data_IF_089275768890
#
_entry.id   IF_089275768890
#
_cell.length_a   1.000
_cell.length_b   1.000
_cell.length_c   1.000
_cell.angle_alpha   90.00
_cell.angle_beta   90.00
_cell.angle_gamma   90.00
#
_symmetry.space_group_name_H-M   'P 1'
#
loop_
_entity.id
_entity.type
_entity.pdbx_description
1 polymer ?
#
# COMPACT_ATOMS: atom_id res chain seq x y z
N UNK A 1 -12.69 -9.55 -23.45
CA UNK A 1 -12.32 -9.13 -22.51
C UNK A 1 -11.04 -9.77 -21.88
N UNK A 2 -9.74 -9.55 -21.71
CA UNK A 2 -8.45 -10.06 -21.07
C UNK A 2 -8.91 -9.17 -19.48
N UNK A 3 -9.14 -10.58 -18.91
CA UNK A 3 -9.45 -10.28 -17.79
C UNK A 3 -8.32 -10.24 -16.57
N UNK A 4 -8.11 -10.29 -15.32
CA UNK A 4 -6.87 -9.94 -14.34
C UNK A 4 -6.79 -11.40 -14.15
N UNK A 5 -5.40 -11.55 -14.24
CA UNK A 5 -4.70 -12.58 -13.66
C UNK A 5 -4.52 -12.78 -12.18
N UNK A 6 -4.62 -14.06 -12.00
CA UNK A 6 -4.78 -14.81 -10.72
C UNK A 6 -3.33 -15.58 -10.65
N UNK A 7 -2.45 -15.21 -9.03
CA UNK A 7 -1.04 -15.57 -9.32
C UNK A 7 -1.30 -16.49 -7.98
N UNK A 8 -0.79 -17.74 -7.39
CA UNK A 8 -0.54 -18.33 -5.93
C UNK A 8 0.94 -18.07 -6.24
N UNK A 9 1.06 -17.69 -4.92
CA UNK A 9 2.49 -17.29 -4.96
C UNK A 9 3.42 -18.39 -3.37
N UNK A 10 4.12 -18.84 -3.66
CA UNK A 10 4.92 -19.92 -2.59
C UNK A 10 5.18 -18.98 -1.53
N UNK A 11 5.64 -19.27 -0.45
CA UNK A 11 6.30 -18.96 1.11
C UNK A 11 7.78 -18.72 0.47
N UNK A 12 8.30 -17.41 0.65
CA UNK A 12 9.70 -17.42 1.07
C UNK A 12 10.46 -17.73 1.99
N UNK A 13 11.39 -18.01 2.53
CA UNK A 13 12.39 -18.50 3.72
C UNK A 13 12.67 -17.29 4.35
N UNK A 14 12.20 -17.18 5.47
CA UNK A 14 12.02 -15.46 6.80
C UNK A 14 13.74 -15.61 6.99
N UNK A 15 14.82 -15.83 6.86
CA UNK A 15 16.14 -15.84 6.99
C UNK A 15 16.41 -15.15 5.70
N UNK A 16 16.67 -15.15 4.66
CA UNK A 16 16.73 -14.37 3.06
C UNK A 16 15.53 -13.22 3.16
N UNK A 17 14.59 -12.88 3.58
CA UNK A 17 13.73 -11.99 3.33
C UNK A 17 14.39 -10.66 2.87
N UNK A 18 15.36 -10.01 4.05
CA UNK A 18 15.71 -8.72 3.95
C UNK A 18 16.96 -8.82 2.79
N UNK A 19 17.86 -9.88 2.32
CA UNK A 19 18.39 -9.84 1.53
C UNK A 19 17.71 -10.08 0.01
N UNK A 20 16.96 -10.73 -0.12
CA UNK A 20 15.94 -10.50 -1.16
C UNK A 20 14.96 -9.18 -1.30
N UNK A 21 14.35 -8.51 -0.26
CA UNK A 21 13.97 -7.05 -0.18
C UNK A 21 15.17 -6.30 -0.84
N UNK A 22 16.22 -6.53 -0.33
CA UNK A 22 17.26 -4.97 -1.13
C UNK A 22 17.73 -5.60 -2.48
N UNK A 23 17.35 -7.12 -2.62
CA UNK A 23 18.10 -7.11 -4.32
C UNK A 23 16.94 -6.53 -5.00
N UNK A 24 15.21 -6.92 -4.66
CA UNK A 24 14.77 -6.24 -5.82
C UNK A 24 14.17 -4.72 -5.61
N UNK A 25 15.12 -4.25 -4.35
CA UNK A 25 14.46 -2.58 -4.66
C UNK A 25 15.63 -2.30 -5.25
N UNK A 26 17.01 -2.77 -5.72
CA UNK A 26 17.60 -2.30 -7.30
C UNK A 26 17.16 -2.95 -7.97
N UNK A 27 16.24 -3.61 -8.76
CA UNK A 27 16.06 -4.23 -9.72
C UNK A 27 14.95 -2.89 -10.30
N UNK A 28 14.10 -3.07 -9.14
CA UNK A 28 12.98 -1.96 -9.52
C UNK A 28 13.46 -0.60 -9.01
N UNK A 29 14.76 -0.23 -8.82
CA UNK A 29 15.46 1.07 -9.06
C UNK A 29 16.18 1.13 -10.81
N UNK A 30 16.83 0.21 -11.46
CA UNK A 30 17.38 -0.15 -12.25
C UNK A 30 16.42 0.56 -13.42
N UNK A 31 15.16 -0.74 -12.87
CA UNK A 31 14.11 -0.37 -14.08
C UNK A 31 12.96 0.54 -14.20
N UNK A 32 13.45 1.61 -13.20
CA UNK A 32 12.51 2.62 -12.76
C UNK A 32 10.92 2.47 -12.46
N UNK A 33 11.30 1.33 -11.33
CA UNK A 33 9.65 1.18 -11.19
C UNK A 33 9.30 1.75 -9.72
N UNK A 34 8.54 2.29 -9.06
CA UNK A 34 8.58 2.73 -7.87
C UNK A 34 7.12 1.59 -7.27
N UNK A 35 8.25 1.46 -6.20
CA UNK A 35 6.45 -0.02 -5.65
C UNK A 35 6.08 0.66 -4.41
N UNK A 36 5.10 1.13 -4.45
CA UNK A 36 4.02 0.86 -2.92
C UNK A 36 3.79 -0.08 -1.96
N UNK A 37 4.33 0.03 -1.04
CA UNK A 37 3.80 -1.02 -0.74
C UNK A 37 2.78 -0.49 0.39
N UNK A 38 1.39 -0.65 0.35
CA UNK A 38 -0.10 -0.06 0.85
C UNK A 38 -0.69 -1.13 2.23
N UNK A 39 -0.59 -0.61 3.35
CA UNK A 39 -0.82 -1.63 4.30
C UNK A 39 -2.29 -1.14 4.92
N UNK A 40 -2.87 -1.52 6.09
CA UNK A 40 -4.15 -1.23 6.89
C UNK A 40 -4.44 -2.53 7.44
N UNK A 41 -5.48 -2.06 8.55
CA UNK A 41 -6.38 -3.40 8.58
C UNK A 41 -7.60 -3.40 7.93
N UNK A 42 -8.51 -4.58 7.62
CA UNK A 42 -9.82 -4.91 7.09
C UNK A 42 -10.61 -4.12 7.36
N UNK A 43 -11.04 -3.32 5.90
CA UNK A 43 -12.09 -2.35 6.35
C UNK A 43 -12.02 -1.00 6.37
N UNK A 44 -10.51 -0.75 6.27
CA UNK A 44 -9.82 0.74 6.09
C UNK A 44 -10.16 1.15 5.12
N UNK A 45 -10.52 1.15 4.15
CA UNK A 45 -10.96 1.51 3.10
C UNK A 45 -9.61 1.34 1.74
N UNK A 46 -8.93 0.43 1.68
CA UNK A 46 -7.69 0.20 1.09
C UNK A 46 -8.64 0.48 -0.79
N UNK A 47 -9.06 -0.15 -1.35
CA UNK A 47 -9.88 -0.35 -2.16
C UNK A 47 -10.61 0.96 -2.65
N UNK A 48 -10.86 1.73 -2.00
CA UNK A 48 -11.60 2.81 -2.35
C UNK A 48 -10.43 4.24 -2.70
N UNK A 49 -9.41 3.51 -1.87
CA UNK A 49 -8.50 4.76 -1.65
C UNK A 49 -7.04 4.26 -3.02
N UNK A 50 -7.17 3.32 -3.36
CA UNK A 50 -6.62 2.73 -4.36
C UNK A 50 -7.58 3.73 -5.77
N UNK A 51 -8.68 3.45 -5.81
CA UNK A 51 -9.77 3.67 -6.88
C UNK A 51 -9.48 5.36 -6.92
N UNK A 52 -9.34 5.97 -6.01
CA UNK A 52 -9.01 7.25 -5.61
C UNK A 52 -7.57 7.95 -6.26
N UNK A 53 -6.37 7.19 -5.92
CA UNK A 53 -5.72 7.38 -6.30
C UNK A 53 -5.05 7.21 -7.81
N UNK A 54 -5.73 5.85 -8.25
CA UNK A 54 -5.52 5.50 -9.79
C UNK A 54 -6.10 6.86 -10.70
N UNK A 55 -7.44 7.26 -9.76
CA UNK A 55 -8.31 8.20 -11.05
C UNK A 55 -7.24 9.49 -11.40
N UNK A 56 -6.57 10.03 -10.26
CA UNK A 56 -5.83 11.04 -10.01
C UNK A 56 -4.27 10.81 -10.67
N UNK A 57 -3.53 9.70 -10.98
CA UNK A 57 -2.29 9.42 -11.29
C UNK A 57 -2.02 8.74 -12.51
N UNK A 58 -3.26 7.76 -13.03
CA UNK A 58 -3.48 7.70 -14.43
C UNK A 58 -2.89 7.86 -15.62
N UNK A 59 -3.51 9.55 -15.73
CA UNK A 59 -2.48 10.24 -16.84
C UNK A 59 -1.18 10.69 -17.00
N UNK A 60 -0.26 10.38 -15.41
CA UNK A 60 0.63 11.03 -15.40
C UNK A 60 1.82 9.31 -15.62
N UNK A 61 1.13 8.47 -15.09
CA UNK A 61 2.04 7.72 -14.87
C UNK A 61 1.25 6.02 -15.19
N UNK A 62 2.29 4.65 -15.62
CA UNK A 62 1.68 3.60 -15.93
C UNK A 62 1.45 2.64 -14.49
N UNK A 63 0.16 2.96 -14.24
CA UNK A 63 0.35 2.10 -12.72
C UNK A 63 -0.48 0.74 -13.00
N UNK A 64 -0.11 -0.34 -12.24
CA UNK A 64 -0.07 -1.56 -12.20
C UNK A 64 -0.21 -1.59 -10.66
N UNK A 65 -1.31 -2.76 -10.66
CA UNK A 65 -1.89 -3.16 -8.63
C UNK A 65 -1.95 -4.69 -8.95
N UNK A 66 -1.13 -5.11 -7.83
CA UNK A 66 -1.14 -6.04 -7.15
C UNK A 66 -1.86 -6.05 -5.84
N UNK A 67 -2.82 -6.66 -5.85
CA UNK A 67 -3.74 -7.42 -4.79
C UNK A 67 -4.05 -8.44 -4.24
N UNK A 68 -3.58 -8.55 -2.77
CA UNK A 68 -3.39 -9.75 -2.10
C UNK A 68 -4.02 -9.91 -1.10
N UNK A 69 -4.75 -11.13 -1.46
CA UNK A 69 -6.00 -11.44 -0.57
C UNK A 69 -5.77 -13.02 -0.57
N UNK A 70 -6.39 -13.11 0.75
CA UNK A 70 -5.95 -14.53 1.31
C UNK A 70 -7.09 -15.74 0.21
N UNK A 71 -8.47 -14.96 -0.19
CA UNK A 71 -9.31 -15.69 -0.99
C UNK A 71 -10.38 -15.22 -1.95
N UNK A 72 -10.20 -14.32 -2.07
CA UNK A 72 -11.13 -13.13 -2.63
C UNK A 72 -10.14 -12.49 -3.45
N UNK A 73 -11.34 -12.28 -5.17
CA UNK A 73 -11.16 -11.84 -6.63
C UNK A 73 -11.40 -10.34 -6.33
N UNK A 74 -12.76 -10.14 -5.59
CA UNK A 74 -13.52 -9.29 -5.64
C UNK A 74 -13.11 -7.97 -5.76
N UNK A 75 -11.93 -7.08 -4.93
CA UNK A 75 -11.25 -6.26 -4.73
C UNK A 75 -10.53 -6.40 -6.43
N UNK A 76 -10.17 -6.78 -6.83
CA UNK A 76 -9.17 -7.17 -8.47
C UNK A 76 -9.56 -6.87 -9.17
N UNK A 77 -11.31 -7.08 -9.10
CA UNK A 77 -12.36 -7.22 -10.82
C UNK A 77 -12.54 -5.30 -10.13
N UNK A 78 -12.50 -4.84 -9.14
CA UNK A 78 -12.86 -3.77 -8.75
C UNK A 78 -11.93 -2.91 -9.19
N UNK A 79 -10.85 -2.66 -8.89
CA UNK A 79 -9.81 -2.07 -9.68
C UNK A 79 -8.86 -2.37 -11.18
N UNK A 80 -9.93 -3.63 -11.67
CA UNK A 80 -9.44 -3.69 -13.36
C UNK A 80 -10.69 -2.37 -14.30
N UNK A 81 -11.71 -2.22 -13.36
CA UNK A 81 -12.70 -1.26 -13.99
C UNK A 81 -12.24 0.36 -13.81
N UNK A 82 -10.71 0.39 -13.05
CA UNK A 82 -10.03 1.64 -13.31
C UNK A 82 -9.38 1.93 -14.29
N UNK A 83 -8.99 1.19 -15.41
CA UNK A 83 -7.97 0.86 -16.46
C UNK A 83 -6.83 0.48 -15.81
N UNK A 84 -6.02 0.32 -14.57
CA UNK A 84 -5.17 -0.12 -14.59
C UNK A 84 -4.67 -1.58 -14.44
N UNK A 85 -3.48 -1.96 -14.78
CA UNK A 85 -2.82 -3.46 -14.91
C UNK A 85 -3.49 -4.23 -13.76
N UNK A 86 -3.42 -4.73 -13.17
CA UNK A 86 -4.11 -5.62 -11.92
C UNK A 86 -3.63 -7.13 -11.99
N UNK A 87 -3.57 -7.83 -11.22
CA UNK A 87 -3.19 -9.16 -10.75
C UNK A 87 -3.45 -9.07 -9.47
N UNK A 88 -4.08 -9.95 -9.58
CA UNK A 88 -4.30 -11.29 -7.90
C UNK A 88 -3.31 -12.27 -7.41
N UNK A 89 -3.06 -11.58 -6.25
CA UNK A 89 -2.29 -12.45 -5.50
C UNK A 89 -3.02 -13.28 -4.40
N UNK A 90 -3.14 -14.72 -4.72
CA UNK A 90 -3.22 -15.68 -3.53
C UNK A 90 -2.54 -15.96 -2.85
N UNK A 91 -2.67 -15.69 -1.47
CA UNK A 91 -1.68 -15.83 -0.67
C UNK A 91 -1.17 -17.43 -0.07
N UNK A 92 -2.23 -17.92 -0.26
CA UNK A 92 -2.45 -19.37 0.68
C UNK A 92 -3.14 -19.66 1.70
N UNK A 93 -3.32 -18.52 2.40
CA UNK A 93 -3.50 -18.30 3.80
C UNK A 93 -2.42 -17.31 4.44
N UNK A 94 -1.13 -17.11 4.04
CA UNK A 94 -0.57 -16.13 4.87
C UNK A 94 -1.43 -14.52 5.22
N UNK A 95 -0.83 -14.49 6.21
CA UNK A 95 -1.31 -12.93 6.42
C UNK A 95 -0.19 -12.04 6.21
N UNK A 96 0.36 -12.03 5.38
CA UNK A 96 1.38 -10.83 4.82
C UNK A 96 1.93 -11.67 3.61
N UNK A 97 2.69 -10.57 3.08
CA UNK A 97 3.54 -11.05 1.83
C UNK A 97 5.24 -10.36 1.83
N UNK A 98 5.80 -10.96 1.60
CA UNK A 98 7.35 -11.11 1.68
C UNK A 98 8.11 -10.77 -0.07
N UNK A 99 9.46 -10.23 0.40
CA UNK A 99 10.13 -10.12 -0.97
C UNK A 99 10.13 -10.92 -2.26
N UNK A 100 9.80 -11.93 -1.66
CA UNK A 100 10.00 -12.96 -2.99
C UNK A 100 8.77 -13.23 -3.38
N UNK A 101 7.90 -13.27 -2.80
CA UNK A 101 6.28 -13.55 -2.71
C UNK A 101 5.74 -11.92 -4.00
N UNK A 102 6.67 -10.86 -3.31
CA UNK A 102 6.80 -9.68 -4.31
C UNK A 102 6.89 -9.64 -5.42
N UNK A 103 8.11 -9.97 -5.60
CA UNK A 103 8.64 -10.22 -6.97
C UNK A 103 7.98 -11.26 -7.76
N UNK A 104 7.66 -12.38 -7.42
CA UNK A 104 6.34 -13.27 -7.95
C UNK A 104 5.28 -12.41 -8.62
N UNK A 105 4.90 -11.81 -8.07
CA UNK A 105 3.95 -10.65 -8.43
C UNK A 105 3.80 -9.79 -8.80
N UNK A 106 5.44 -8.41 -9.01
CA UNK A 106 5.88 -7.76 -10.09
C UNK A 106 6.04 -8.80 -11.61
N UNK A 107 6.47 -9.61 -11.23
CA UNK A 107 6.55 -10.48 -12.79
C UNK A 107 5.44 -10.95 -13.45
N UNK A 108 4.62 -11.93 -13.14
CA UNK A 108 3.32 -11.50 -13.16
C UNK A 108 2.50 -10.21 -13.44
N UNK A 109 2.90 -9.64 -13.20
CA UNK A 109 2.28 -8.37 -13.74
C UNK A 109 2.94 -7.18 -14.87
N UNK A 110 3.95 -7.97 -15.11
CA UNK A 110 5.43 -7.55 -16.29
C UNK A 110 5.59 -6.15 -16.14
N UNK A 111 6.42 -6.14 -15.26
CA UNK A 111 7.18 -4.52 -14.60
C UNK A 111 7.44 -3.58 -15.72
N UNK A 112 7.65 -4.30 -17.05
CA UNK A 112 8.17 -3.50 -18.37
C UNK A 112 7.66 -2.33 -18.44
N UNK A 113 5.93 -2.08 -18.89
CA UNK A 113 5.00 -1.12 -18.66
C UNK A 113 4.54 -0.39 -17.44
N UNK A 114 5.16 -0.67 -16.33
CA UNK A 114 4.75 -0.28 -15.05
C UNK A 114 5.90 0.90 -14.85
N UNK A 115 4.98 2.23 -14.19
CA UNK A 115 6.21 3.27 -13.63
C UNK A 115 6.16 3.20 -12.19
N UNK A 116 4.53 2.91 -11.60
CA UNK A 116 4.23 3.29 -10.37
C UNK A 116 3.31 1.42 -10.34
N UNK A 117 4.00 0.78 -9.48
CA UNK A 117 3.67 -0.24 -8.80
C UNK A 117 3.39 -0.25 -7.68
N UNK A 118 1.84 -0.75 -7.52
CA UNK A 118 0.75 -0.54 -5.52
C UNK A 118 0.56 -2.15 -5.38
N UNK A 119 1.91 -2.40 -4.08
CA UNK A 119 1.39 -4.07 -3.30
C UNK A 119 0.05 -3.57 -2.67
N UNK A 120 -1.01 -3.96 -3.03
CA UNK A 120 -1.88 -3.72 -1.83
C UNK A 120 -1.84 -5.00 -0.53
N UNK A 121 -1.55 -4.93 0.14
CA UNK A 121 -1.37 -5.71 1.03
C UNK A 121 -2.05 -6.76 2.16
N UNK A 122 -1.89 -7.64 2.36
CA UNK A 122 -3.13 -8.54 3.18
C UNK A 122 -3.51 -7.76 4.31
N UNK A 123 -4.75 -7.30 4.38
CA UNK A 123 -5.78 -6.44 6.00
C UNK A 123 -5.14 -7.16 7.25
N UNK A 124 -4.21 -6.25 7.59
CA UNK A 124 -3.32 -7.34 9.35
C UNK A 124 -2.52 -5.89 9.20
N UNK A 125 -2.28 -5.45 10.65
CA UNK A 125 -1.32 -4.42 11.20
C UNK A 125 -0.28 -5.52 11.89
N UNK A 126 -0.27 -6.29 12.01
CA UNK A 126 1.20 -7.32 12.43
C UNK A 126 1.98 -7.49 11.68
N UNK A 127 1.47 -8.92 11.33
CA UNK A 127 2.48 -9.59 10.44
C UNK A 127 3.02 -9.03 8.73
N UNK A 128 2.14 -7.85 8.12
CA UNK A 128 2.84 -7.20 7.32
C UNK A 128 4.03 -5.96 7.70
N UNK A 129 4.22 -5.83 9.37
CA UNK A 129 5.00 -4.71 9.42
C UNK A 129 6.02 -5.45 9.93
N UNK A 130 6.36 -7.06 10.15
CA UNK A 130 7.24 -7.51 10.17
C UNK A 130 8.40 -8.12 9.01
N UNK A 131 7.96 -8.12 7.93
CA UNK A 131 8.31 -8.29 6.23
C UNK A 131 8.44 -7.35 5.89
N UNK A 132 10.21 -7.25 4.95
CA UNK A 132 10.08 -5.73 4.11
C UNK A 132 9.43 -6.86 2.70
N UNK A 133 9.13 -6.58 2.00
CA UNK A 133 8.29 -6.52 0.51
C UNK A 133 9.35 -6.06 -0.51
N UNK A 134 10.46 -5.06 -0.10
CA UNK A 134 11.47 -5.05 -1.49
C UNK A 134 10.63 -3.52 -2.17
N UNK A 135 9.62 -2.89 -1.00
CA UNK A 135 9.04 -1.70 -1.55
C UNK A 135 9.92 -0.66 -1.63
N UNK A 136 9.49 0.61 -2.64
CA UNK A 136 10.41 2.12 -2.36
C UNK A 136 9.71 2.76 -0.85
N UNK A 137 8.75 2.43 -0.82
CA UNK A 137 8.04 3.12 0.27
C UNK A 137 6.68 2.19 0.76
N UNK A 138 6.41 2.30 2.35
CA UNK A 138 5.81 2.11 3.12
C UNK A 138 4.53 2.66 3.42
N UNK A 139 3.23 2.77 2.91
CA UNK A 139 2.07 3.44 3.05
C UNK A 139 1.18 2.47 4.14
N UNK A 140 0.24 3.16 5.04
CA UNK A 140 -0.29 2.61 5.94
C UNK A 140 -1.68 3.64 6.04
N UNK A 141 -2.87 3.15 6.14
CA UNK A 141 -4.38 3.22 6.10
C UNK A 141 -4.67 3.01 7.39
N UNK A 142 -4.66 4.39 8.36
CA UNK A 142 -5.64 4.07 9.31
C UNK A 142 -7.34 4.77 9.13
N UNK A 143 -8.46 4.04 9.84
CA UNK A 143 -9.24 4.83 9.32
C UNK A 143 -9.91 5.58 10.82
N UNK A 144 -10.90 6.43 10.75
CA UNK A 144 -11.64 7.11 11.93
C UNK A 144 -12.30 6.04 12.39
N UNK A 145 -13.06 4.98 12.55
CA UNK A 145 -13.85 4.31 13.34
C UNK A 145 -13.05 3.23 13.61
N UNK A 146 -11.79 3.19 13.49
CA UNK A 146 -10.32 2.15 14.48
C UNK A 146 -10.28 2.49 15.36
N UNK A 147 -10.19 4.24 15.54
CA UNK A 147 -9.68 4.45 17.09
C UNK A 147 -8.51 5.33 16.52
N UNK A 148 -8.19 6.39 17.48
CA UNK A 148 -6.71 7.05 17.67
C UNK A 148 -5.58 6.45 18.11
N UNK A 149 -6.32 5.42 19.33
CA UNK A 149 -5.34 4.64 19.81
C UNK A 149 -4.49 3.77 19.20
N UNK A 150 -4.63 3.32 17.75
CA UNK A 150 -3.88 1.87 17.04
C UNK A 150 -2.65 2.15 17.08
N UNK A 151 -1.76 3.27 17.14
CA UNK A 151 -0.24 3.59 16.97
C UNK A 151 0.23 3.04 18.18
N UNK A 152 -0.30 3.42 19.51
CA UNK A 152 -0.57 2.25 20.98
C UNK A 152 -0.44 1.06 20.87
N UNK A 153 -0.96 0.44 20.43
CA UNK A 153 -1.51 -0.91 20.39
C UNK A 153 -0.40 -1.72 19.35
N UNK A 154 -0.35 -1.11 18.05
CA UNK A 154 0.40 -1.55 16.82
C UNK A 154 1.95 -0.83 16.90
N UNK A 155 3.07 -0.78 17.44
CA UNK A 155 3.33 0.43 17.39
C UNK A 155 4.68 0.04 16.06
N UNK A 156 4.92 -1.15 16.20
CA UNK A 156 5.66 -1.86 14.53
C UNK A 156 5.44 -0.89 13.46
N UNK A 157 3.76 -1.18 13.17
CA UNK A 157 3.00 -0.63 11.51
C UNK A 157 3.60 0.82 11.78
N UNK A 158 3.67 1.53 12.58
CA UNK A 158 3.53 2.85 12.51
C UNK A 158 5.08 3.44 12.65
N UNK A 159 5.66 2.31 12.90
CA UNK A 159 7.17 3.05 12.61
C UNK A 159 8.24 2.74 11.46
N UNK A 160 7.33 1.93 11.02
CA UNK A 160 7.80 1.54 9.29
C UNK A 160 7.76 2.18 7.99
N UNK A 161 6.62 2.69 8.51
CA UNK A 161 5.76 3.51 7.48
C UNK A 161 6.45 4.86 7.21
N UNK A 162 6.70 5.68 5.87
CA UNK A 162 6.72 6.78 5.03
C UNK A 162 5.77 7.76 5.34
N UNK A 163 4.51 7.21 5.36
CA UNK A 163 2.83 7.72 5.13
C UNK A 163 2.38 6.93 6.06
N UNK A 164 1.22 8.03 6.78
CA UNK A 164 0.22 7.35 7.10
C UNK A 164 -1.18 8.62 6.30
N UNK A 165 -2.30 7.66 6.12
CA UNK A 165 -3.70 8.08 5.92
C UNK A 165 -4.32 7.98 6.60
N UNK A 166 -4.50 9.27 7.48
CA UNK A 166 -6.06 9.17 8.19
C UNK A 166 -7.16 9.07 7.68
N UNK A 167 -8.02 8.12 7.08
CA UNK A 167 -9.16 7.86 6.14
C UNK A 167 -10.56 7.93 7.09
N UNK A 168 -11.32 8.41 6.18
CA UNK A 168 -12.76 8.25 6.46
C UNK A 168 -13.01 9.84 7.25
N UNK A 169 -12.55 10.58 6.61
CA UNK A 169 -12.32 11.92 7.87
C UNK A 169 -14.12 12.61 7.72
N UNK A 170 -14.79 12.49 6.91
CA UNK A 170 -15.55 12.58 6.37
C UNK A 170 -16.84 12.69 7.59
N UNK A 171 -16.49 11.54 8.12
CA UNK A 171 -17.49 10.58 9.13
C UNK A 171 -16.82 11.13 10.84
N UNK A 172 -15.60 11.43 11.31
CA UNK A 172 -15.24 12.03 12.02
C UNK A 172 -16.19 12.45 13.24
N UNK A 173 -16.79 13.38 12.79
CA UNK A 173 -17.92 14.54 13.56
C UNK A 173 -19.47 13.07 14.30
N UNK A 174 -18.93 11.89 13.90
CA UNK A 174 -20.07 10.61 14.51
C UNK A 174 -18.87 9.73 15.31
N UNK A 175 -17.48 9.88 15.56
CA UNK A 175 -16.56 8.84 16.00
C UNK A 175 -15.96 9.71 17.12
N UNK A 176 -15.27 8.93 18.17
CA UNK A 176 -14.44 9.65 19.44
C UNK A 176 -13.20 9.28 18.98
N UNK A 177 -12.60 9.96 17.86
CA UNK A 177 -11.26 10.31 17.61
C UNK A 177 -10.21 11.93 17.59
N UNK A 178 -9.68 11.66 18.26
CA UNK A 178 -8.40 13.00 18.47
C UNK A 178 -7.56 12.88 17.54
N UNK A 179 -7.27 13.63 16.82
CA UNK A 179 -6.71 13.58 15.51
C UNK A 179 -5.20 14.10 15.69
N UNK A 180 -5.74 14.88 16.78
CA UNK A 180 -4.01 15.75 17.34
C UNK A 180 -3.51 14.37 18.62
N UNK A 181 -4.31 13.67 19.34
CA UNK A 181 -3.58 12.73 19.89
C UNK A 181 -2.88 11.35 19.27
N UNK A 182 -3.71 11.22 18.27
CA UNK A 182 -3.45 10.43 16.97
C UNK A 182 -1.80 10.50 16.51
N UNK A 183 -1.73 11.86 15.85
CA UNK A 183 -0.43 12.51 15.16
C UNK A 183 0.50 12.56 16.11
N UNK A 184 0.49 12.68 17.28
CA UNK A 184 1.53 13.08 18.80
C UNK A 184 1.60 11.39 19.26
N UNK A 185 0.94 10.24 19.16
CA UNK A 185 1.21 9.17 19.35
C UNK A 185 2.32 8.76 18.00
N UNK A 186 1.83 8.80 16.97
CA UNK A 186 2.38 8.47 15.71
C UNK A 186 4.49 8.62 15.62
N UNK A 187 4.28 10.38 15.49
CA UNK A 187 5.36 10.97 15.55
C UNK A 187 6.42 10.81 16.86
N UNK A 188 5.84 10.40 17.54
CA UNK A 188 6.92 9.47 19.16
C UNK A 188 7.69 8.36 18.38
N UNK A 189 6.71 7.45 17.47
CA UNK A 189 6.97 6.11 17.15
C UNK A 189 7.91 6.23 15.62
N UNK A 190 7.67 7.40 15.08
CA UNK A 190 8.24 7.75 13.49
C UNK A 190 8.55 9.81 13.55
N UNK A 191 9.13 10.12 14.05
CA UNK A 191 9.14 11.78 13.75
C UNK A 191 8.92 12.47 12.32
N UNK A 192 9.26 11.47 11.34
CA UNK A 192 9.17 11.62 9.95
C UNK A 192 8.16 11.28 9.27
N UNK A 193 7.94 10.39 9.70
CA UNK A 193 6.22 10.61 9.36
C UNK A 193 5.62 11.37 8.19
N UNK A 194 4.79 11.18 6.69
CA UNK A 194 4.09 12.33 6.44
C UNK A 194 2.77 11.76 7.03
N UNK A 195 1.64 12.64 7.58
CA UNK A 195 0.60 12.45 8.07
C UNK A 195 -0.70 12.67 7.32
N UNK A 196 -1.44 12.06 6.73
CA UNK A 196 -2.33 12.89 5.84
C UNK A 196 -3.68 12.37 6.34
N UNK A 197 -4.93 13.77 6.70
CA UNK A 197 -5.99 13.16 6.64
C UNK A 197 -7.13 13.05 5.25
N UNK A 198 -7.42 11.97 4.92
CA UNK A 198 -8.09 12.01 4.02
C UNK A 198 -9.74 11.43 3.92
N UNK A 199 -10.49 11.46 2.91
CA UNK A 199 -12.07 11.10 2.64
C UNK A 199 -11.92 10.64 1.51
N UNK A 200 -11.63 9.22 1.01
CA UNK A 200 -11.54 8.55 -0.25
C UNK A 200 -12.63 8.34 -1.00
N UNK A 201 -13.85 8.34 -0.22
CA UNK A 201 -15.22 8.54 -0.63
C UNK A 201 -15.42 10.15 -1.07
N UNK A 202 -15.41 11.11 -0.69
CA UNK A 202 -15.45 12.21 -0.74
C UNK A 202 -14.29 13.08 -1.75
N UNK A 203 -13.40 12.35 -2.11
CA UNK A 203 -12.24 12.77 -2.57
C UNK A 203 -10.82 14.23 -1.43
N UNK A 204 -11.99 14.70 -0.49
CA UNK A 204 -10.87 15.21 0.66
C UNK A 204 -9.66 14.64 1.08
N UNK A 205 -8.43 15.66 0.83
CA UNK A 205 -7.24 15.25 1.12
C UNK A 205 -6.27 14.30 -0.08
N UNK A 206 -7.25 13.71 -1.09
CA UNK A 206 -6.68 13.16 -2.03
C UNK A 206 -5.59 13.76 -2.97
N UNK A 207 -5.59 15.23 -3.40
CA UNK A 207 -4.69 15.79 -4.05
C UNK A 207 -3.33 15.91 -3.04
N UNK A 208 -3.67 15.63 -1.93
CA UNK A 208 -2.22 16.55 -0.84
C UNK A 208 -1.35 14.69 -1.33
N UNK A 209 -2.28 13.56 -0.96
CA UNK A 209 -1.82 12.37 -1.38
C UNK A 209 -1.33 11.88 -2.77
N UNK A 210 -1.83 12.39 -3.50
CA UNK A 210 -1.43 12.08 -5.21
C UNK A 210 -0.17 13.30 -4.91
N UNK A 211 -0.12 14.28 -4.62
CA UNK A 211 0.80 15.26 -4.98
C UNK A 211 2.06 14.27 -3.93
N UNK A 212 1.92 13.60 -2.95
CA UNK A 212 3.32 13.17 -2.19
C UNK A 212 3.77 12.18 -3.26
N UNK A 213 2.81 11.12 -3.43
CA UNK A 213 2.99 9.63 -4.12
C UNK A 213 3.92 10.26 -5.80
N UNK A 214 3.27 11.50 -6.23
CA UNK A 214 3.95 12.26 -7.98
C UNK A 214 5.41 12.76 -7.54
N UNK A 215 5.76 13.22 -6.19
CA UNK A 215 6.89 13.78 -6.09
C UNK A 215 7.71 12.38 -5.56
N UNK A 216 7.07 11.22 -4.60
CA UNK A 216 8.20 10.24 -4.54
C UNK A 216 8.23 9.32 -5.85
N UNK A 217 7.31 9.40 -6.57
CA UNK A 217 7.79 8.62 -7.74
C UNK A 217 8.54 8.83 -9.19
N UNK A 218 8.48 10.32 -9.03
CA UNK A 218 9.65 10.97 -9.79
C UNK A 218 11.08 11.12 -9.18
N UNK A 219 10.91 11.33 -8.02
CA UNK A 219 12.37 11.59 -7.35
C UNK A 219 13.41 9.37 -7.14
N UNK A 220 12.28 8.67 -6.96
CA UNK A 220 12.64 7.17 -7.74
C UNK A 220 13.01 7.13 -8.68
N UNK A 221 12.41 7.38 -10.01
CA UNK A 221 12.97 6.82 -11.24
C UNK A 221 13.59 8.10 -12.21
N UNK A 222 13.88 8.94 -11.74
CA UNK A 222 14.77 10.14 -12.05
C UNK A 222 16.91 9.72 -11.44
N UNK A 223 16.46 9.39 -10.18
CA UNK A 223 18.01 8.59 -9.67
C UNK A 223 18.34 7.33 -10.62
#
# INVERSE_FOLDING_TARGET
MEGFRVLEIKKSVFENNDREAELLRKELKRDKTFLLNLMSSPGSGKTTTLKATIAALKDEFRIGVMEADIDSDVDAATIEKTGAKVIQLHTGGMCHLDAGMTKQGLEGLGVDDVDFAILENVGNLVCPAEFDTGSSKNAMILSVPEGDDKPLKYPLMFSICDVLLINKIDVMPYFDFDLEACRKYVRRLNPNIKIIPISARTGEGIAEWADWLRTEVKAWNEQ
#
